data_IF_445947742853
#
_entry.id   IF_445947742853
#
_cell.length_a   1.000
_cell.length_b   1.000
_cell.length_c   1.000
_cell.angle_alpha   90.00
_cell.angle_beta   90.00
_cell.angle_gamma   90.00
#
_symmetry.space_group_name_H-M   'P 1'
#
loop_
_entity.id
_entity.type
_entity.pdbx_description
1 polymer ?
#
# COMPACT_ATOMS: atom_id res chain seq x y z
N UNK A 1 48.09 -34.52 -25.59
CA UNK A 1 47.51 -34.31 -24.54
C UNK A 1 47.30 -32.38 -24.47
N UNK A 2 46.64 -32.57 -24.21
CA UNK A 2 45.63 -30.38 -24.60
C UNK A 2 45.22 -29.90 -23.08
N UNK A 3 45.70 -28.96 -22.30
CA UNK A 3 45.15 -28.25 -21.46
C UNK A 3 44.29 -27.38 -21.79
N UNK A 4 42.58 -27.64 -21.25
CA UNK A 4 41.94 -26.71 -21.96
C UNK A 4 40.49 -26.77 -21.18
N UNK A 5 40.86 -25.92 -19.48
CA UNK A 5 39.16 -25.83 -19.24
C UNK A 5 38.48 -26.92 -17.72
N UNK A 6 39.54 -27.16 -16.76
CA UNK A 6 39.04 -27.04 -15.61
C UNK A 6 38.85 -25.84 -14.88
N UNK A 7 37.54 -25.16 -15.34
CA UNK A 7 36.65 -23.90 -14.47
C UNK A 7 35.39 -24.42 -14.36
N UNK A 8 35.09 -25.46 -13.22
CA UNK A 8 34.02 -26.13 -12.51
C UNK A 8 33.00 -25.05 -12.61
N UNK A 9 32.03 -24.80 -13.28
CA UNK A 9 31.12 -23.68 -13.14
C UNK A 9 29.89 -24.13 -12.09
N UNK A 10 29.94 -24.10 -10.55
CA UNK A 10 29.00 -24.37 -9.88
C UNK A 10 27.73 -23.76 -10.21
N UNK A 11 26.73 -23.47 -11.05
CA UNK A 11 25.69 -23.07 -11.48
C UNK A 11 24.90 -23.86 -10.80
N UNK A 12 24.03 -23.73 -9.81
CA UNK A 12 23.61 -24.33 -8.80
C UNK A 12 22.12 -23.35 -9.56
N UNK A 13 21.29 -24.07 -10.32
CA UNK A 13 19.72 -23.38 -10.73
C UNK A 13 18.71 -23.89 -9.71
N UNK A 14 18.62 -22.84 -9.16
CA UNK A 14 17.26 -23.12 -7.91
C UNK A 14 16.25 -22.98 -9.01
N UNK A 15 15.11 -23.87 -8.56
CA UNK A 15 14.07 -23.95 -9.17
C UNK A 15 13.02 -22.80 -8.94
N UNK A 16 12.97 -21.62 -10.01
CA UNK A 16 12.02 -20.65 -9.50
C UNK A 16 10.87 -21.51 -10.28
N UNK A 17 10.44 -21.31 -8.55
CA UNK A 17 8.83 -21.32 -8.16
C UNK A 17 8.25 -19.84 -9.16
N UNK A 18 6.72 -20.43 -9.82
CA UNK A 18 6.28 -19.28 -10.25
C UNK A 18 6.24 -18.36 -9.09
N UNK A 19 5.85 -17.29 -8.55
CA UNK A 19 5.95 -16.13 -7.96
C UNK A 19 4.15 -16.39 -8.25
N UNK A 20 3.55 -16.76 -7.88
CA UNK A 20 2.07 -16.58 -7.56
C UNK A 20 2.08 -15.22 -5.99
N UNK A 21 1.83 -14.32 -6.94
CA UNK A 21 1.59 -13.05 -6.34
C UNK A 21 0.60 -13.54 -5.02
N UNK A 22 0.83 -13.80 -4.14
CA UNK A 22 -0.16 -13.97 -2.70
C UNK A 22 -0.38 -12.93 -2.65
N UNK A 23 -1.77 -12.29 -2.71
CA UNK A 23 -2.40 -11.24 -2.79
C UNK A 23 -2.29 -11.62 -0.59
N UNK A 24 -0.82 -11.09 -0.01
CA UNK A 24 -0.61 -10.40 1.27
C UNK A 24 -1.87 -8.93 1.46
N UNK A 25 -3.20 -9.79 1.82
CA UNK A 25 -3.95 -8.77 2.23
C UNK A 25 -2.66 -8.06 3.55
N UNK A 26 -3.29 -6.80 3.21
CA UNK A 26 -2.31 -6.04 4.27
C UNK A 26 -2.96 -5.74 6.01
N UNK A 27 -1.93 -6.78 6.55
CA UNK A 27 -1.87 -6.98 8.02
C UNK A 27 -2.25 -5.78 8.85
N UNK A 28 -2.16 -4.59 8.11
CA UNK A 28 -2.85 -3.39 8.56
C UNK A 28 -3.36 -2.60 7.98
N UNK A 29 -4.57 -2.25 7.88
CA UNK A 29 -5.50 -1.65 7.03
C UNK A 29 -5.09 0.02 7.02
N UNK A 30 -4.68 0.77 6.35
CA UNK A 30 -5.14 2.06 6.40
C UNK A 30 -6.03 3.06 6.37
N UNK A 31 -6.76 3.84 7.19
CA UNK A 31 -7.77 4.41 7.87
C UNK A 31 -7.66 6.04 7.36
N UNK A 32 -8.61 6.75 6.94
CA UNK A 32 -8.23 7.99 6.90
C UNK A 32 -9.17 8.70 8.48
N UNK A 33 -8.10 8.98 9.04
CA UNK A 33 -8.48 9.76 10.54
C UNK A 33 -10.01 10.29 10.69
N UNK A 34 -10.66 11.21 9.45
CA UNK A 34 -11.40 12.30 9.08
C UNK A 34 -12.56 11.79 8.44
N UNK A 35 -12.01 11.12 7.61
CA UNK A 35 -13.31 10.52 6.83
C UNK A 35 -13.33 9.14 6.63
N UNK A 36 -12.88 7.82 7.27
CA UNK A 36 -12.80 6.56 7.03
C UNK A 36 -12.82 6.06 6.40
N UNK A 37 -12.76 6.21 4.96
CA UNK A 37 -12.22 5.66 4.02
C UNK A 37 -11.04 5.32 4.55
N UNK A 38 -11.00 3.93 3.52
CA UNK A 38 -9.86 2.53 3.53
C UNK A 38 -8.90 3.30 2.33
N UNK A 39 -7.30 3.12 2.62
CA UNK A 39 -6.31 2.65 1.38
C UNK A 39 -6.71 1.31 1.01
N UNK A 40 -7.17 1.52 -0.42
CA UNK A 40 -7.08 -0.19 -0.61
C UNK A 40 -5.62 -0.11 -1.55
N UNK A 41 -4.53 -0.95 -1.20
CA UNK A 41 -3.16 -1.05 -1.57
C UNK A 41 -2.96 -2.54 -2.50
N UNK A 42 -4.04 -2.54 -3.33
CA UNK A 42 -3.78 -3.39 -4.02
C UNK A 42 -3.30 -3.31 -5.38
N UNK A 43 -2.02 -3.84 -5.94
CA UNK A 43 -0.82 -3.97 -6.86
C UNK A 43 -1.76 -3.72 -8.11
N UNK A 44 -2.96 -4.06 -8.49
CA UNK A 44 -3.23 -3.50 -9.72
C UNK A 44 -3.86 -2.28 -10.64
N UNK A 45 -4.21 -1.17 -9.61
CA UNK A 45 -4.63 0.18 -9.67
C UNK A 45 -2.94 1.09 -10.05
N UNK A 46 -3.02 1.17 -11.21
CA UNK A 46 -2.21 2.26 -11.82
C UNK A 46 -2.22 3.35 -10.84
N UNK A 47 -3.39 4.02 -10.14
CA UNK A 47 -3.35 5.09 -9.48
C UNK A 47 -2.75 4.63 -7.87
N UNK A 48 -1.71 4.84 -7.30
CA UNK A 48 -1.48 4.49 -6.25
C UNK A 48 -2.17 4.80 -4.88
N UNK A 49 -3.10 4.94 -4.93
CA UNK A 49 -3.52 5.88 -3.90
C UNK A 49 -5.58 5.82 -3.73
N UNK A 50 -5.67 4.41 -4.09
CA UNK A 50 -7.87 4.30 -3.83
C UNK A 50 -7.83 4.37 -2.39
N UNK A 51 -8.55 5.65 -2.20
CA UNK A 51 -9.54 5.89 -1.24
C UNK A 51 -10.65 5.31 -1.39
N UNK A 52 -11.49 4.37 -0.65
CA UNK A 52 -12.17 3.51 -0.86
C UNK A 52 -13.37 3.43 0.78
N UNK A 53 -14.46 3.06 0.16
CA UNK A 53 -15.76 3.17 1.51
C UNK A 53 -15.48 1.41 1.96
N UNK A 54 -15.85 1.79 3.09
CA UNK A 54 -15.86 0.07 3.79
C UNK A 54 -16.60 -0.99 3.23
N UNK A 55 -17.80 -0.52 2.77
CA UNK A 55 -18.67 -1.11 1.72
C UNK A 55 -18.16 -1.38 -0.08
N UNK A 56 -17.63 -0.70 -0.24
CA UNK A 56 -16.70 -0.86 -1.50
C UNK A 56 -15.19 -1.51 -1.50
N UNK A 57 -14.92 -1.97 0.10
CA UNK A 57 -13.63 -2.80 0.20
C UNK A 57 -14.19 -3.99 0.35
N UNK A 58 -15.34 -4.08 1.21
CA UNK A 58 -15.52 -5.49 1.12
C UNK A 58 -16.08 -6.14 -0.02
N UNK A 59 -16.49 -5.32 -0.99
CA UNK A 59 -17.16 -5.93 -2.29
C UNK A 59 -16.23 -6.12 -3.03
N UNK A 60 -14.90 -5.75 -3.12
CA UNK A 60 -13.55 -5.81 -3.92
C UNK A 60 -13.16 -7.22 -3.29
N UNK A 61 -12.60 -7.50 -2.21
CA UNK A 61 -11.80 -7.93 -1.52
C UNK A 61 -13.14 -9.43 -0.28
N UNK A 62 -14.24 -9.66 -0.26
CA UNK A 62 -14.94 -9.88 -0.13
C UNK A 62 -14.60 -10.63 1.56
N UNK A 63 -13.72 -9.53 1.61
CA UNK A 63 -13.57 -9.13 4.04
C UNK A 63 -13.89 -8.46 4.21
N UNK A 64 -14.52 -8.42 5.38
CA UNK A 64 -14.89 -7.63 6.00
C UNK A 64 -13.85 -6.60 7.10
N UNK A 65 -13.93 -4.78 6.46
CA UNK A 65 -12.20 -4.20 7.26
C UNK A 65 -11.93 -3.97 8.56
N UNK A 66 -13.60 -4.11 9.22
CA UNK A 66 -13.18 -4.50 10.85
C UNK A 66 -12.81 -5.88 11.26
N UNK A 67 -12.51 -6.67 10.22
CA UNK A 67 -11.97 -8.14 10.56
C UNK A 67 -9.90 -7.88 10.66
N UNK A 68 -9.93 -6.78 10.61
CA UNK A 68 -7.80 -6.50 10.35
C UNK A 68 -7.82 -5.27 11.35
N UNK A 69 -6.22 -5.54 12.30
CA UNK A 69 -5.60 -4.05 12.78
C UNK A 69 -5.93 -3.03 11.66
N UNK A 70 -6.64 -2.01 12.30
CA UNK A 70 -6.10 -0.77 11.64
C UNK A 70 -5.08 0.16 11.69
N UNK A 71 -4.59 0.96 11.01
CA UNK A 71 -3.76 2.01 10.88
C UNK A 71 -4.47 3.42 10.80
N UNK A 72 -4.53 4.57 12.09
CA UNK A 72 -5.15 5.87 11.48
C UNK A 72 -4.28 6.56 10.45
N UNK A 73 -4.21 7.29 9.98
CA UNK A 73 -3.60 8.35 8.49
C UNK A 73 -4.33 9.19 8.41
N UNK A 74 -3.97 10.29 7.32
CA UNK A 74 -4.84 11.31 6.38
C UNK A 74 -4.78 10.44 4.85
N UNK A 75 -6.19 10.88 4.50
CA UNK A 75 -6.69 10.70 3.11
C UNK A 75 -5.94 11.79 2.20
N UNK A 76 -5.17 12.04 0.82
CA UNK A 76 -4.65 12.73 0.31
C UNK A 76 -5.77 14.57 0.50
N UNK A 77 -7.09 14.32 0.35
CA UNK A 77 -8.31 15.19 0.17
C UNK A 77 -7.95 15.79 1.59
N UNK A 78 -8.25 15.51 2.88
CA UNK A 78 -8.01 15.36 4.24
C UNK A 78 -7.05 16.11 4.61
N UNK A 79 -5.81 15.32 3.66
CA UNK A 79 -4.47 15.90 4.60
C UNK A 79 -3.85 17.51 4.06
N UNK A 80 -4.65 17.96 2.51
CA UNK A 80 -4.40 18.92 2.34
C UNK A 80 -5.45 20.03 2.85
N UNK A 81 -6.64 19.52 3.07
CA UNK A 81 -7.16 20.08 3.86
C UNK A 81 -6.36 20.76 5.31
N UNK A 82 -6.23 19.29 6.25
CA UNK A 82 -6.06 20.14 7.40
C UNK A 82 -4.62 21.14 7.21
N UNK A 83 -4.06 21.26 5.99
CA UNK A 83 -2.53 21.81 5.63
C UNK A 83 -3.18 23.24 5.31
N UNK A 84 -4.37 23.79 4.58
CA UNK A 84 -4.44 24.90 4.26
C UNK A 84 -5.54 25.74 4.93
N UNK A 85 -6.09 24.74 6.32
CA UNK A 85 -6.53 24.93 7.89
C UNK A 85 -5.28 25.80 8.64
N UNK A 86 -4.45 25.05 9.08
CA UNK A 86 -3.08 25.61 9.33
C UNK A 86 -2.39 26.64 8.43
N UNK A 87 -2.16 26.60 7.60
CA UNK A 87 -1.64 27.90 6.58
C UNK A 87 -2.53 29.37 7.58
N UNK A 88 -3.82 28.92 7.01
CA UNK A 88 -5.00 29.89 7.02
C UNK A 88 -5.11 30.62 8.32
N UNK A 89 -4.73 29.93 9.27
CA UNK A 89 -4.65 30.29 11.46
C UNK A 89 -3.15 31.14 11.12
N UNK A 90 -2.30 30.46 10.62
CA UNK A 90 -0.95 31.50 10.64
C UNK A 90 -1.04 32.54 10.02
N UNK A 91 -1.45 32.12 8.85
CA UNK A 91 -1.73 34.46 8.26
C UNK A 91 -2.49 35.24 9.22
N UNK A 92 -3.62 34.62 9.83
CA UNK A 92 -4.46 34.97 10.98
C UNK A 92 -3.90 35.97 12.17
N UNK A 93 -2.89 35.10 12.23
CA UNK A 93 -2.30 35.34 13.90
C UNK A 93 -1.31 36.06 13.64
N UNK A 94 -0.10 35.53 12.44
CA UNK A 94 0.95 36.53 12.16
C UNK A 94 0.48 38.08 11.52
N UNK A 95 -0.63 38.49 11.47
CA UNK A 95 -1.14 39.90 11.01
C UNK A 95 -1.47 40.61 12.29
#
# INVERSE_FOLDING_TARGET
MSLVALVAQTTREAPSAPIRETFIAPTLLPVCCVCGLIRDETESSPHHESWVTQRMYRKAHGVNPANFPLTHTYCQKCFAKALETVRQYFREIGA
#
